data_IF_254231063944
#
_entry.id   IF_254231063944
#
_cell.length_a   1.000
_cell.length_b   1.000
_cell.length_c   1.000
_cell.angle_alpha   90.00
_cell.angle_beta   90.00
_cell.angle_gamma   90.00
#
_symmetry.space_group_name_H-M   'P 1'
#
loop_
_entity.id
_entity.type
_entity.pdbx_description
1 polymer ?
#
# COMPACT_ATOMS: atom_id res chain seq x y z
N UNK A 1 -6.70 -12.23 17.56
CA UNK A 1 -6.70 -10.99 16.69
C UNK A 1 -5.32 -10.55 16.03
N UNK A 2 -4.09 -11.33 15.30
CA UNK A 2 -3.02 -10.31 15.68
C UNK A 2 -3.19 -9.21 14.40
N UNK A 3 -3.09 -7.94 14.62
CA UNK A 3 -2.56 -6.59 14.29
C UNK A 3 -1.52 -6.87 13.03
N UNK A 4 -1.75 -7.65 12.40
CA UNK A 4 -0.41 -7.82 11.62
C UNK A 4 -0.41 -7.51 10.08
N UNK A 5 -1.91 -7.27 9.91
CA UNK A 5 -1.99 -7.47 7.86
C UNK A 5 -2.86 -6.50 6.99
N UNK A 6 -2.79 -5.32 7.93
CA UNK A 6 -2.77 -3.78 6.84
C UNK A 6 -2.13 -3.01 6.33
N UNK A 7 -0.94 -2.84 6.94
CA UNK A 7 -0.28 -1.17 7.16
C UNK A 7 0.76 -1.54 6.09
N UNK A 8 1.15 -2.26 5.74
CA UNK A 8 2.39 -2.18 4.60
C UNK A 8 2.53 -2.91 3.17
N UNK A 9 1.81 -3.93 2.57
CA UNK A 9 0.94 -3.80 1.38
C UNK A 9 1.42 -2.75 0.26
N UNK A 10 2.46 -2.85 -1.11
CA UNK A 10 2.49 -1.81 -1.64
C UNK A 10 2.62 -2.22 -2.90
N UNK A 11 2.67 -2.02 -4.28
CA UNK A 11 3.44 -1.87 -5.97
C UNK A 11 4.30 -1.12 -5.62
N UNK A 12 5.44 -1.49 -6.19
CA UNK A 12 6.33 -0.75 -6.23
C UNK A 12 7.31 -0.92 -7.84
N UNK A 13 7.40 0.54 -7.83
CA UNK A 13 8.27 0.18 -9.19
C UNK A 13 9.67 1.09 -9.04
N UNK A 14 10.64 1.23 -10.02
CA UNK A 14 11.90 1.52 -10.26
C UNK A 14 11.57 3.39 -9.27
N UNK A 15 10.79 4.15 -9.50
CA UNK A 15 11.04 5.64 -9.15
C UNK A 15 9.62 5.91 -7.91
N UNK A 16 8.08 4.87 -7.67
CA UNK A 16 7.30 5.30 -7.49
C UNK A 16 6.67 4.07 -6.53
N UNK A 17 6.09 4.31 -5.51
CA UNK A 17 4.94 3.29 -4.42
C UNK A 17 3.93 3.47 -4.54
N UNK A 18 3.35 2.76 -5.06
CA UNK A 18 2.22 2.92 -4.91
C UNK A 18 0.98 2.19 -3.72
N UNK A 19 -0.22 2.93 -3.04
CA UNK A 19 -0.51 2.12 -1.81
C UNK A 19 -1.81 2.53 -1.24
N UNK A 20 -2.67 1.43 -0.10
CA UNK A 20 -3.87 2.09 -0.05
C UNK A 20 -3.54 2.77 1.46
N UNK A 21 -4.04 4.03 1.82
CA UNK A 21 -4.00 4.25 3.42
C UNK A 21 -4.97 4.56 3.66
N UNK A 22 -5.99 3.85 5.04
CA UNK A 22 -7.01 4.44 5.91
C UNK A 22 -7.15 5.79 5.78
N UNK A 23 -7.73 6.51 5.56
CA UNK A 23 -7.75 7.91 6.51
C UNK A 23 -9.34 8.14 6.88
N UNK A 24 -8.86 9.86 7.51
CA UNK A 24 -10.63 10.54 7.35
C UNK A 24 -10.54 11.97 7.03
N UNK A 25 -10.85 12.23 6.36
CA UNK A 25 -11.83 13.73 5.62
C UNK A 25 -12.50 14.21 6.21
N UNK A 26 -12.70 15.65 6.47
CA UNK A 26 -13.40 16.45 7.26
C UNK A 26 -14.74 16.61 5.77
N UNK A 27 -16.32 16.34 6.81
CA UNK A 27 -17.33 16.80 6.13
C UNK A 27 -18.26 17.26 6.73
N UNK A 28 -18.08 18.21 6.55
CA UNK A 28 -19.13 19.37 7.67
C UNK A 28 -18.54 19.44 9.40
N UNK A 29 -19.33 18.93 10.13
CA UNK A 29 -19.27 18.76 11.50
C UNK A 29 -18.68 17.29 11.97
N UNK A 30 -18.71 16.40 10.94
CA UNK A 30 -18.44 15.39 10.85
C UNK A 30 -17.08 14.65 10.23
N UNK A 31 -16.87 13.38 10.74
CA UNK A 31 -15.61 12.72 9.98
C UNK A 31 -16.04 11.97 8.85
N UNK A 32 -15.76 12.08 7.80
CA UNK A 32 -15.98 10.90 6.77
C UNK A 32 -14.72 9.54 6.72
N UNK A 33 -14.40 8.44 6.41
CA UNK A 33 -13.56 7.79 6.51
C UNK A 33 -13.39 7.10 5.61
N UNK A 34 -12.42 7.30 4.36
CA UNK A 34 -11.90 6.46 3.14
C UNK A 34 -10.67 6.17 2.78
N UNK A 35 -10.90 5.46 1.74
CA UNK A 35 -9.72 4.53 1.44
C UNK A 35 -8.99 5.12 0.56
N UNK A 36 -7.63 6.51 0.18
CA UNK A 36 -7.03 6.65 -0.24
C UNK A 36 -5.46 6.09 -0.83
N UNK A 37 -6.07 6.13 -2.27
CA UNK A 37 -5.11 4.92 -3.22
C UNK A 37 -3.85 5.91 -3.71
N UNK A 38 -2.57 6.05 -2.71
CA UNK A 38 -1.81 7.08 -2.89
C UNK A 38 -0.85 6.62 -3.60
N UNK A 39 -0.30 7.34 -4.75
CA UNK A 39 1.78 7.03 -5.32
C UNK A 39 2.24 8.13 -4.65
N UNK A 40 3.38 7.67 -4.27
CA UNK A 40 4.62 8.23 -3.29
C UNK A 40 6.08 8.41 -4.34
N UNK A 41 6.69 9.20 -4.55
CA UNK A 41 7.82 9.14 -5.49
C UNK A 41 9.28 8.43 -4.46
N UNK A 42 9.78 8.82 -4.68
CA UNK A 42 11.37 8.71 -3.69
C UNK A 42 11.69 9.27 -2.81
N UNK A 43 11.38 10.73 -2.59
CA UNK A 43 11.39 11.49 -1.35
C UNK A 43 10.23 11.18 -0.72
N UNK A 44 8.98 9.92 -1.00
CA UNK A 44 7.53 10.35 0.12
C UNK A 44 6.91 11.14 -0.32
N UNK A 45 7.07 12.04 -1.33
CA UNK A 45 6.25 12.71 -1.81
C UNK A 45 4.88 12.22 -2.27
N UNK A 46 3.90 12.71 -2.45
CA UNK A 46 2.75 12.56 -3.04
C UNK A 46 2.64 13.37 -4.34
N UNK A 47 2.50 12.47 -5.44
CA UNK A 47 2.46 12.26 -6.82
C UNK A 47 1.02 12.07 -7.31
N UNK A 48 0.09 11.48 -6.43
CA UNK A 48 -1.03 11.28 -6.93
C UNK A 48 -1.68 10.64 -5.83
N UNK A 49 -3.01 11.10 -5.39
CA UNK A 49 -4.03 10.32 -4.59
C UNK A 49 -5.53 10.57 -5.41
N UNK A 50 -6.09 9.35 -4.77
CA UNK A 50 -7.58 8.77 -5.14
C UNK A 50 -8.33 8.56 -3.96
N UNK A 51 -9.74 8.99 -3.70
CA UNK A 51 -10.09 8.55 -2.08
C UNK A 51 -11.36 7.91 -3.38
N UNK A 52 -11.28 6.34 -2.32
CA UNK A 52 -12.65 5.52 -2.34
C UNK A 52 -13.56 5.20 -1.07
N UNK A 53 -14.85 5.26 -0.92
CA UNK A 53 -15.47 4.79 -0.03
C UNK A 53 -15.60 3.14 0.39
N UNK A 54 -15.20 2.41 -0.08
CA UNK A 54 -15.00 0.96 -0.03
C UNK A 54 -13.46 0.42 -0.39
N UNK A 55 -13.07 -0.56 0.34
CA UNK A 55 -11.95 -1.09 0.46
C UNK A 55 -11.20 -2.10 -1.27
N UNK A 56 -12.22 -2.20 -1.43
CA UNK A 56 -12.90 -3.31 -2.81
C UNK A 56 -12.30 -2.77 -3.97
N UNK A 57 -12.92 -1.68 -4.05
CA UNK A 57 -13.01 -0.02 -4.73
C UNK A 57 -11.29 0.05 -4.60
N UNK A 58 -10.77 0.25 -3.96
CA UNK A 58 -9.67 1.12 -3.94
C UNK A 58 -8.55 0.05 -4.19
N UNK A 59 -8.69 -1.77 -3.88
CA UNK A 59 -7.35 -2.30 -4.27
C UNK A 59 -7.98 -2.89 -5.83
N UNK A 60 -8.84 -2.99 -6.30
CA UNK A 60 -9.32 -3.04 -7.82
C UNK A 60 -9.17 -2.15 -8.76
N UNK A 61 -9.07 -0.51 -8.07
CA UNK A 61 -7.98 0.39 -9.04
C UNK A 61 -6.84 -0.04 -8.90
N UNK A 62 -6.38 -0.03 -7.61
CA UNK A 62 -4.46 -0.34 -7.34
C UNK A 62 -3.97 -1.60 -8.16
N UNK A 63 -4.78 -2.78 -8.12
CA UNK A 63 -4.51 -3.69 -8.92
C UNK A 63 -4.70 -3.65 -10.43
N UNK A 64 -5.82 -2.82 -10.89
CA UNK A 64 -5.89 -2.55 -12.43
C UNK A 64 -4.66 -1.40 -12.81
N UNK A 65 -4.78 -0.39 -11.62
CA UNK A 65 -3.81 0.49 -12.56
C UNK A 65 -2.50 0.35 -12.32
N UNK A 66 -1.67 -0.55 -11.22
CA UNK A 66 -0.82 -0.75 -10.71
C UNK A 66 -0.19 -2.59 -10.43
N UNK A 67 -1.15 -3.03 -10.92
CA UNK A 67 -0.60 -4.41 -10.75
C UNK A 67 0.56 -5.48 -11.28
N UNK A 68 0.96 -4.07 -12.92
CA UNK A 68 2.03 -4.77 -13.63
C UNK A 68 3.43 -4.34 -12.71
N UNK A 69 3.14 -3.59 -11.46
CA UNK A 69 4.39 -3.49 -10.79
C UNK A 69 4.96 -4.76 -9.66
N UNK A 70 5.44 -4.74 -9.33
CA UNK A 70 6.37 -5.63 -8.07
C UNK A 70 5.56 -5.22 -7.22
N UNK A 71 4.15 -6.45 -6.57
CA UNK A 71 3.93 -6.32 -5.39
C UNK A 71 5.19 -6.93 -4.23
N UNK A 72 4.89 -6.02 -3.18
CA UNK A 72 5.76 -5.72 -1.66
C UNK A 72 4.92 -6.23 -0.59
N UNK A 73 5.32 -7.10 0.15
CA UNK A 73 4.61 -7.55 1.22
C UNK A 73 5.26 -7.63 2.49
N UNK A 74 5.87 -6.79 2.97
CA UNK A 74 6.86 -6.35 4.49
C UNK A 74 6.77 -7.24 5.38
N UNK A 75 5.52 -8.25 5.48
CA UNK A 75 5.28 -9.20 6.83
C UNK A 75 5.69 -11.08 6.32
N UNK A 76 6.00 -11.21 4.64
CA UNK A 76 6.05 -11.99 3.84
C UNK A 76 8.18 -11.80 4.24
N UNK A 77 8.57 -12.70 4.85
CA UNK A 77 9.76 -12.94 5.53
C UNK A 77 10.39 -13.79 4.08
N UNK A 78 11.15 -12.95 3.46
CA UNK A 78 11.88 -13.44 2.04
C UNK A 78 12.86 -14.41 2.72
N UNK A 79 12.70 -15.23 2.28
CA UNK A 79 13.17 -16.82 2.82
C UNK A 79 14.42 -16.73 3.35
N UNK A 80 14.81 -17.21 4.31
CA UNK A 80 15.65 -17.34 5.41
C UNK A 80 17.03 -18.19 4.25
N UNK A 81 18.17 -17.68 3.98
CA UNK A 81 19.34 -18.26 3.04
C UNK A 81 19.32 -19.20 3.33
N UNK A 82 18.94 -20.43 2.65
CA UNK A 82 19.47 -21.84 3.06
C UNK A 82 20.77 -22.12 2.70
N UNK A 83 21.97 -21.25 2.44
CA UNK A 83 22.91 -21.52 2.18
C UNK A 83 24.36 -21.52 2.93
N UNK A 84 24.05 -20.62 4.23
CA UNK A 84 24.97 -20.15 5.13
C UNK A 84 25.59 -21.55 5.81
N UNK A 85 25.74 -22.17 5.31
CA UNK A 85 26.96 -23.61 5.75
C UNK A 85 28.24 -22.89 6.17
N UNK A 86 28.47 -22.63 7.52
CA UNK A 86 29.50 -22.26 7.86
C UNK A 86 30.11 -23.45 8.25
N UNK A 87 31.25 -24.52 7.83
CA UNK A 87 32.04 -24.89 8.60
C UNK A 87 33.67 -24.53 9.30
#
# INVERSE_FOLDING_TARGET
>A
MSLTNWNFSYYNSEFFKALISFTGVPKGDDIEFVYSATVLDLEEKEVFQKDFKALDEAILFMNTTYGHWTFMDPTQKEGGCSSCEAH
#
